data_IF_505695405500
#
_entry.id   IF_505695405500
#
_cell.length_a   1.000
_cell.length_b   1.000
_cell.length_c   1.000
_cell.angle_alpha   90.00
_cell.angle_beta   90.00
_cell.angle_gamma   90.00
#
_symmetry.space_group_name_H-M   'P 1'
#
loop_
_entity.id
_entity.type
_entity.pdbx_description
1 polymer ?
#
# COMPACT_ATOMS: atom_id res chain seq x y z
N UNK A 1 14.11 4.23 -0.70
CA UNK A 1 13.24 5.41 0.58
C UNK A 1 12.45 5.94 -0.80
N UNK A 2 11.13 6.20 -0.01
CA UNK A 2 9.99 6.80 -1.06
C UNK A 2 9.80 7.92 -1.25
N UNK A 3 11.44 8.27 -1.72
CA UNK A 3 11.58 9.52 -2.54
C UNK A 3 11.41 9.74 -3.66
N UNK A 4 11.19 8.68 -4.35
CA UNK A 4 10.66 8.48 -5.28
C UNK A 4 9.18 8.75 -6.26
N UNK A 5 9.84 10.30 -6.98
CA UNK A 5 8.42 10.97 -6.91
C UNK A 5 7.57 10.08 -8.24
N UNK A 6 7.54 9.83 -9.19
CA UNK A 6 6.89 8.49 -9.51
C UNK A 6 6.18 8.10 -9.11
N UNK A 7 6.51 6.84 -7.91
CA UNK A 7 6.11 6.42 -7.18
C UNK A 7 4.88 6.99 -6.16
N UNK A 8 5.59 7.90 -5.61
CA UNK A 8 4.55 8.81 -4.41
C UNK A 8 3.60 9.44 -5.34
N UNK A 9 3.63 10.09 -6.93
CA UNK A 9 2.26 10.11 -7.60
C UNK A 9 1.54 9.64 -8.10
N UNK A 10 2.16 8.13 -8.10
CA UNK A 10 1.04 7.54 -8.21
C UNK A 10 0.27 6.39 -7.50
N UNK A 11 0.57 6.55 -5.91
CA UNK A 11 -0.31 6.89 -4.91
C UNK A 11 -1.23 8.01 -4.97
N UNK A 12 -0.80 9.23 -4.89
CA UNK A 12 -1.48 10.40 -5.15
C UNK A 12 -2.75 10.54 -5.93
N UNK A 13 -2.25 9.60 -7.47
CA UNK A 13 -3.59 9.60 -8.30
C UNK A 13 -4.23 8.18 -8.10
N UNK A 14 -3.90 7.15 -7.91
CA UNK A 14 -4.72 6.30 -6.75
C UNK A 14 -6.11 6.92 -5.75
N UNK A 15 -5.39 8.27 -5.24
CA UNK A 15 -5.94 8.12 -3.99
C UNK A 15 -7.07 9.00 -4.77
N UNK A 16 -6.78 9.86 -5.57
CA UNK A 16 -7.65 11.22 -6.10
C UNK A 16 -8.42 10.80 -7.32
N UNK A 17 -8.47 9.53 -7.76
CA UNK A 17 -9.37 8.73 -8.50
C UNK A 17 -10.09 7.78 -8.19
N UNK A 18 -10.10 7.54 -6.55
CA UNK A 18 -10.76 6.82 -5.64
C UNK A 18 -10.52 5.71 -5.81
N UNK A 19 -9.49 5.23 -6.23
CA UNK A 19 -9.11 3.56 -6.00
C UNK A 19 -7.91 3.34 -5.53
N UNK A 20 -8.56 4.15 -3.95
CA UNK A 20 -7.15 3.78 -3.46
C UNK A 20 -8.23 3.96 -1.43
N UNK A 21 -7.79 2.64 -0.71
CA UNK A 21 -8.39 2.96 0.91
C UNK A 21 -7.37 3.10 1.61
N UNK A 22 -7.07 3.74 2.46
CA UNK A 22 -6.44 3.92 3.65
C UNK A 22 -6.66 3.41 4.87
N UNK A 23 -5.74 3.08 5.79
CA UNK A 23 -5.80 2.89 7.51
C UNK A 23 -6.22 1.38 7.22
N UNK A 24 -6.59 1.00 8.74
CA UNK A 24 -6.53 -0.65 8.76
C UNK A 24 -8.08 -0.92 8.55
N UNK A 25 -8.91 -0.21 9.20
CA UNK A 25 -10.36 -0.68 8.96
C UNK A 25 -10.80 -0.70 7.72
N UNK A 26 -10.47 0.39 6.48
CA UNK A 26 -10.70 0.32 4.98
C UNK A 26 -10.13 -0.63 4.20
N UNK A 27 -8.91 -0.57 4.39
CA UNK A 27 -7.73 -1.83 3.93
C UNK A 27 -8.57 -2.84 4.06
N UNK A 28 -8.66 -3.04 5.65
CA UNK A 28 -9.33 -4.85 5.54
C UNK A 28 -10.66 -5.17 4.53
N UNK A 29 -11.49 -4.01 5.28
CA UNK A 29 -12.73 -4.17 3.69
C UNK A 29 -12.44 -4.17 2.63
N UNK A 30 -11.25 -3.93 2.16
CA UNK A 30 -11.38 -3.81 0.63
C UNK A 30 -10.63 -5.12 0.22
N UNK A 31 -9.89 -5.66 1.27
CA UNK A 31 -9.22 -6.67 1.31
C UNK A 31 -10.50 -8.00 1.01
N UNK A 32 -11.15 -8.09 1.93
CA UNK A 32 -12.32 -8.68 1.85
C UNK A 32 -13.03 -8.92 1.36
N UNK A 33 -13.33 -7.50 0.35
CA UNK A 33 -14.53 -8.11 -0.11
C UNK A 33 -13.89 -8.35 -1.79
N UNK A 34 -12.72 -8.25 -1.80
CA UNK A 34 -12.11 -8.91 -3.00
C UNK A 34 -12.03 -7.49 -3.85
N UNK A 35 -11.94 -6.38 -3.68
CA UNK A 35 -11.17 -4.98 -4.71
C UNK A 35 -9.89 -5.03 -4.33
N UNK A 36 -8.97 -5.34 -3.54
CA UNK A 36 -7.99 -5.00 -2.98
C UNK A 36 -6.93 -5.59 -4.54
N UNK A 37 -6.30 -4.48 -4.83
CA UNK A 37 -5.01 -5.50 -6.14
C UNK A 37 -3.50 -5.40 -5.64
N UNK A 38 -3.62 -5.13 -4.54
CA UNK A 38 -2.40 -4.54 -3.89
C UNK A 38 -2.45 -4.04 -2.25
N UNK A 39 -1.61 -4.22 -1.79
CA UNK A 39 -1.19 -3.91 0.05
C UNK A 39 -0.40 -3.41 0.39
N UNK A 40 0.17 -2.24 0.42
CA UNK A 40 1.02 -1.90 0.69
C UNK A 40 1.10 -0.77 2.22
N UNK A 41 2.37 -1.13 3.35
CA UNK A 41 1.88 -1.42 4.67
C UNK A 41 3.54 -0.41 5.04
N UNK A 42 3.04 0.52 6.17
CA UNK A 42 4.21 1.10 6.08
C UNK A 42 5.34 0.75 7.31
N UNK A 43 6.47 1.04 7.15
CA UNK A 43 7.35 0.45 7.94
C UNK A 43 7.20 0.43 9.56
N UNK A 44 6.84 1.16 9.93
CA UNK A 44 6.68 1.70 11.13
C UNK A 44 5.42 1.00 11.97
N UNK A 45 4.58 0.44 11.03
CA UNK A 45 3.22 -0.51 11.30
C UNK A 45 3.40 -1.18 12.58
N UNK A 46 2.69 -1.64 12.91
CA UNK A 46 3.41 -2.69 14.73
C UNK A 46 3.20 -3.44 14.27
N UNK A 47 3.71 -4.90 14.59
CA UNK A 47 4.22 -6.16 14.52
C UNK A 47 2.91 -6.74 14.11
N UNK A 48 1.90 -6.45 14.93
CA UNK A 48 0.77 -7.04 14.76
C UNK A 48 0.32 -6.67 13.67
N UNK A 49 0.01 -5.61 13.13
CA UNK A 49 -1.17 -5.28 12.42
C UNK A 49 -0.05 -5.61 10.73
N UNK A 50 1.14 -5.23 10.71
CA UNK A 50 2.21 -5.96 9.52
C UNK A 50 1.68 -7.61 9.84
N UNK A 51 1.52 -8.51 10.86
CA UNK A 51 1.37 -9.76 10.55
C UNK A 51 0.07 -9.63 9.88
N UNK A 52 -1.42 -9.29 10.54
CA UNK A 52 -2.55 -9.35 10.39
C UNK A 52 -2.92 -9.44 8.99
N UNK A 53 -1.89 -8.23 8.13
CA UNK A 53 -2.30 -7.73 6.94
C UNK A 53 -1.44 -8.97 6.42
N UNK A 54 -0.34 -8.94 5.95
CA UNK A 54 0.60 -10.24 5.09
C UNK A 54 -0.64 -11.77 5.49
N UNK A 55 -0.88 -11.81 6.57
CA UNK A 55 -2.08 -13.26 6.74
C UNK A 55 -3.10 -13.08 5.67
N UNK A 56 -3.44 -12.11 5.73
CA UNK A 56 -5.09 -11.77 5.30
C UNK A 56 -4.85 -11.39 3.74
N UNK A 57 -3.77 -11.03 2.98
CA UNK A 57 -3.25 -10.74 2.19
C UNK A 57 -2.59 -11.80 1.03
N UNK A 58 -1.70 -13.01 2.20
CA UNK A 58 -1.87 -14.24 1.55
C UNK A 58 -2.78 -15.38 1.54
N UNK A 59 -3.48 -14.93 1.86
CA UNK A 59 -5.38 -15.79 2.27
C UNK A 59 -5.53 -15.97 1.03
N UNK A 60 -5.80 -14.17 0.35
CA UNK A 60 -6.15 -13.94 -0.52
C UNK A 60 -5.74 -13.51 -1.83
N UNK A 61 -4.37 -13.72 -1.69
CA UNK A 61 -3.58 -13.50 -3.02
C UNK A 61 -3.60 -12.53 -3.16
N UNK A 62 -3.83 -11.63 -2.34
CA UNK A 62 -3.50 -10.26 -2.74
C UNK A 62 -1.80 -9.39 -2.76
N UNK A 63 -0.61 -8.97 -3.49
CA UNK A 63 0.53 -8.71 -3.02
C UNK A 63 0.33 -8.01 -2.14
N UNK A 64 1.34 -7.81 -1.29
CA UNK A 64 1.51 -6.91 -0.46
C UNK A 64 2.97 -7.10 0.12
N UNK A 65 3.35 -5.70 -0.31
CA UNK A 65 4.83 -4.88 0.63
C UNK A 65 4.60 -4.12 1.54
N UNK A 66 5.67 -3.99 2.20
CA UNK A 66 6.21 -3.53 3.28
C UNK A 66 7.00 -2.40 2.51
N UNK A 67 6.75 -0.75 2.63
CA UNK A 67 7.77 -0.12 2.09
C UNK A 67 8.32 0.91 2.70
N UNK A 68 9.53 1.32 2.10
CA UNK A 68 10.44 1.86 3.47
C UNK A 68 10.05 3.42 3.13
N UNK A 69 8.63 3.80 3.56
CA UNK A 69 8.30 4.95 4.34
C UNK A 69 7.55 4.73 5.51
N UNK A 70 7.66 5.46 6.74
CA UNK A 70 6.45 5.64 7.94
C UNK A 70 5.30 5.86 7.12
N UNK A 71 4.54 5.59 8.55
CA UNK A 71 3.17 6.39 8.60
C UNK A 71 2.49 7.40 8.33
N UNK A 72 3.86 8.45 8.46
CA UNK A 72 3.34 9.55 8.09
C UNK A 72 3.44 10.01 6.67
N UNK A 73 5.07 9.79 6.45
CA UNK A 73 5.24 9.58 4.89
C UNK A 73 4.00 8.92 3.89
N UNK A 74 3.63 7.88 4.35
CA UNK A 74 2.66 7.19 3.21
C UNK A 74 1.16 8.15 3.45
N UNK A 75 0.98 8.72 4.99
CA UNK A 75 -0.30 9.62 4.92
C UNK A 75 0.08 11.04 3.90
N UNK A 76 0.82 11.08 3.89
CA UNK A 76 1.31 12.85 3.50
C UNK A 76 1.18 12.36 1.75
N UNK A 77 1.67 11.31 1.25
CA UNK A 77 1.25 10.86 0.04
C UNK A 77 0.01 10.58 -0.71
N UNK A 78 -1.04 11.24 -0.21
CA UNK A 78 -2.45 10.61 0.19
C UNK A 78 -3.10 12.26 0.53
N UNK A 79 -2.12 12.78 0.88
CA UNK A 79 -2.93 13.98 1.49
C UNK A 79 -3.70 14.15 3.08
N UNK A 80 -2.95 12.91 3.93
CA UNK A 80 -4.06 12.88 5.19
C UNK A 80 -2.82 12.75 6.16
N UNK A 81 -3.28 12.43 7.21
CA UNK A 81 -2.61 12.56 8.35
C UNK A 81 -1.92 10.66 8.10
N UNK A 82 -0.91 10.28 9.27
CA UNK A 82 -0.50 9.26 9.37
C UNK A 82 -1.56 7.79 8.95
N UNK A 83 -0.97 7.20 8.01
CA UNK A 83 -1.75 6.12 7.92
C UNK A 83 -0.44 4.65 7.72
N UNK A 84 -1.33 3.13 8.53
CA UNK A 84 -0.39 2.41 8.92
C UNK A 84 -0.18 1.31 7.46
N UNK A 85 -1.44 1.78 6.22
CA UNK A 85 -1.68 0.64 5.26
C UNK A 85 -2.11 1.51 4.49
N UNK A 86 -2.18 1.44 2.52
CA UNK A 86 -3.35 1.57 1.65
C UNK A 86 -2.95 0.11 1.20
N UNK A 87 -4.64 -0.30 0.48
CA UNK A 87 -4.65 -0.75 -0.84
C UNK A 87 -5.27 -0.17 -1.81
N UNK A 88 -4.83 -0.58 -3.16
CA UNK A 88 -5.23 0.11 -4.41
C UNK A 88 -6.20 -1.02 -5.09
N UNK A 89 -7.23 -0.28 -5.34
CA UNK A 89 -8.35 -0.90 -5.55
C UNK A 89 -8.29 -1.36 -7.62
N UNK A 90 -7.66 -0.43 -7.94
CA UNK A 90 -7.13 -0.74 -9.97
C UNK A 90 -5.78 -1.53 -10.15
N UNK A 91 -6.47 -2.26 -11.19
CA UNK A 91 -5.07 -3.64 -11.57
C UNK A 91 -4.24 -2.65 -12.21
N UNK A 92 -4.37 -2.02 -13.04
CA UNK A 92 -3.30 -1.05 -13.91
C UNK A 92 -2.75 -0.28 -12.96
N UNK A 93 -3.16 0.50 -11.74
CA UNK A 93 -2.32 1.13 -10.94
C UNK A 93 -1.76 0.35 -9.94
N UNK A 94 -2.02 -0.79 -9.56
CA UNK A 94 -1.54 -1.41 -8.76
C UNK A 94 -0.04 -2.38 -9.11
N UNK A 95 -0.22 -2.80 -10.80
CA UNK A 95 0.85 -3.69 -11.46
C UNK A 95 1.88 -2.51 -11.68
N UNK A 96 1.65 -1.42 -11.92
CA UNK A 96 2.76 0.05 -12.02
C UNK A 96 3.48 0.33 -11.07
N UNK A 97 2.84 0.31 -9.70
CA UNK A 97 3.39 0.89 -8.42
C UNK A 97 4.06 -0.47 -8.27
N UNK A 98 3.73 -1.82 -8.76
CA UNK A 98 4.44 -3.09 -7.97
C UNK A 98 5.68 -3.22 -8.96
N UNK A 99 6.03 -2.60 -10.28
CA UNK A 99 7.13 -2.29 -10.91
C UNK A 99 7.87 -1.68 -10.72
N UNK A 100 7.48 -0.53 -10.02
CA UNK A 100 8.43 0.26 -9.23
C UNK A 100 9.42 -0.49 -8.08
N UNK A 101 8.51 -1.19 -7.82
CA UNK A 101 8.99 -1.88 -5.94
C UNK A 101 9.98 -2.93 -6.82
N UNK A 102 9.46 -3.91 -7.04
CA UNK A 102 10.43 -4.86 -8.09
C UNK A 102 11.42 -4.63 -8.68
N UNK A 103 11.69 -3.27 -9.89
CA UNK A 103 12.03 -2.82 -10.47
C UNK A 103 13.14 -2.11 -9.35
N UNK A 104 13.72 -2.28 -8.12
CA UNK A 104 14.27 -1.64 -7.41
C UNK A 104 14.47 -0.14 -7.22
N UNK A 105 13.16 0.62 -7.77
CA UNK A 105 13.19 2.17 -7.72
C UNK A 105 12.97 2.20 -6.37
N UNK A 106 12.19 1.72 -5.86
CA UNK A 106 11.68 1.99 -4.28
C UNK A 106 11.70 0.12 -3.60
N UNK A 107 12.18 0.65 -2.28
CA UNK A 107 12.15 -0.16 -1.35
C UNK A 107 11.32 -1.22 -1.13
N UNK A 108 10.56 -2.37 -0.60
CA UNK A 108 9.92 -3.18 -0.30
C UNK A 108 10.55 -4.55 0.00
N UNK A 109 9.16 -4.83 1.11
CA UNK A 109 9.39 -6.18 1.66
C UNK A 109 8.33 -7.05 0.98
N UNK A 110 7.90 -8.17 0.76
CA UNK A 110 7.10 -9.37 0.37
C UNK A 110 7.78 -10.20 0.70
N UNK A 111 6.84 -10.56 1.37
CA UNK A 111 6.10 -12.30 2.28
C UNK A 111 6.07 -13.30 1.28
#
# INVERSE_FOLDING_TARGET
>A
MTENKRFRGMIGIAAKAGKLKSGEFSAEESIKAGKARLCLVAEDASDRTQKHFYDMCNYRHVPVYTIDADKEALGQMIGRGPRSMVTIEDKGLAENIVGLIDGGSVSGNRE
#
